data_IF_365583633358
#
_entry.id   IF_365583633358
#
_cell.length_a   1.000
_cell.length_b   1.000
_cell.length_c   1.000
_cell.angle_alpha   90.00
_cell.angle_beta   90.00
_cell.angle_gamma   90.00
#
_symmetry.space_group_name_H-M   'P 1'
#
loop_
_entity.id
_entity.type
_entity.pdbx_description
1 polymer ?
#
# COMPACT_ATOMS: atom_id res chain seq x y z
N UNK A 1 20.00 -34.26 -64.75
CA UNK A 1 19.94 -34.30 -63.32
C UNK A 1 19.52 -32.55 -63.12
N UNK A 2 18.18 -32.47 -62.42
CA UNK A 2 17.14 -31.39 -62.52
C UNK A 2 17.97 -29.84 -61.90
N UNK A 3 18.36 -28.82 -62.37
CA UNK A 3 18.43 -27.83 -61.74
C UNK A 3 17.61 -27.07 -60.63
N UNK A 4 16.32 -27.14 -61.28
CA UNK A 4 15.08 -26.30 -60.60
C UNK A 4 14.97 -27.08 -59.70
N UNK A 5 14.75 -28.24 -59.16
CA UNK A 5 14.65 -28.93 -57.88
C UNK A 5 15.55 -28.20 -56.79
N UNK A 6 17.02 -28.06 -57.30
CA UNK A 6 17.64 -27.39 -56.07
C UNK A 6 17.33 -26.06 -55.71
N UNK A 7 16.93 -25.39 -56.25
CA UNK A 7 16.87 -23.82 -56.23
C UNK A 7 15.26 -23.65 -55.67
N UNK A 8 13.96 -24.84 -55.74
CA UNK A 8 13.40 -24.85 -55.10
C UNK A 8 13.39 -25.06 -53.48
N UNK A 9 14.30 -26.15 -53.32
CA UNK A 9 14.48 -26.74 -51.97
C UNK A 9 15.48 -25.40 -51.38
N UNK A 10 16.15 -24.53 -51.81
CA UNK A 10 17.08 -23.59 -50.99
C UNK A 10 15.68 -22.21 -50.40
N UNK A 11 14.73 -22.41 -51.34
CA UNK A 11 13.62 -20.85 -51.30
C UNK A 11 12.94 -21.52 -50.52
N UNK A 12 12.92 -22.35 -49.98
CA UNK A 12 11.78 -23.21 -48.86
C UNK A 12 12.44 -23.38 -47.57
N UNK A 13 13.67 -23.20 -47.22
CA UNK A 13 14.62 -23.35 -46.17
C UNK A 13 14.57 -22.09 -45.73
N UNK A 14 14.30 -20.89 -46.64
CA UNK A 14 14.49 -19.55 -45.93
C UNK A 14 13.71 -19.24 -45.67
N UNK A 15 12.04 -19.03 -46.27
CA UNK A 15 11.44 -18.88 -45.46
C UNK A 15 10.77 -19.53 -44.08
N UNK A 16 10.99 -20.47 -44.33
CA UNK A 16 10.82 -21.74 -42.86
C UNK A 16 12.23 -20.97 -41.61
N UNK A 17 13.32 -20.28 -41.74
CA UNK A 17 13.69 -19.31 -40.65
C UNK A 17 13.36 -18.28 -40.68
N UNK A 18 12.48 -17.36 -41.27
CA UNK A 18 12.31 -15.89 -41.01
C UNK A 18 10.87 -16.37 -40.02
N UNK A 19 10.32 -17.26 -40.51
CA UNK A 19 8.85 -17.79 -39.61
C UNK A 19 9.05 -18.17 -38.40
N UNK A 20 9.84 -18.51 -37.96
CA UNK A 20 10.86 -19.37 -36.86
C UNK A 20 11.01 -18.01 -35.76
N UNK A 21 12.00 -16.98 -36.62
CA UNK A 21 13.04 -16.07 -36.03
C UNK A 21 11.42 -14.79 -35.61
N UNK A 22 10.32 -15.10 -36.30
CA UNK A 22 9.64 -14.07 -36.43
C UNK A 22 8.84 -14.58 -35.12
N UNK A 23 8.32 -15.79 -35.03
CA UNK A 23 7.74 -16.49 -33.68
C UNK A 23 8.17 -16.30 -32.82
N UNK A 24 9.32 -16.05 -32.20
CA UNK A 24 10.71 -16.55 -31.07
C UNK A 24 10.57 -14.77 -30.74
N UNK A 25 10.66 -13.95 -31.57
CA UNK A 25 10.71 -12.09 -31.32
C UNK A 25 8.69 -11.85 -31.09
N UNK A 26 7.83 -12.47 -31.09
CA UNK A 26 6.56 -12.05 -30.65
C UNK A 26 6.45 -12.72 -29.24
N UNK A 27 7.11 -14.00 -29.06
CA UNK A 27 6.90 -14.35 -27.88
C UNK A 27 7.41 -13.65 -26.85
N UNK A 28 8.51 -13.60 -26.88
CA UNK A 28 9.89 -12.79 -26.30
C UNK A 28 9.14 -11.13 -26.07
N UNK A 29 8.93 -10.05 -27.06
CA UNK A 29 7.71 -9.37 -26.79
C UNK A 29 6.87 -8.90 -25.83
N UNK A 30 6.49 -10.36 -25.65
CA UNK A 30 4.75 -10.52 -24.94
C UNK A 30 5.51 -10.71 -23.73
N UNK A 31 6.57 -11.67 -23.77
CA UNK A 31 7.30 -12.04 -21.57
C UNK A 31 7.72 -10.44 -21.45
N UNK A 32 8.34 -10.08 -22.20
CA UNK A 32 8.95 -8.48 -21.81
C UNK A 32 7.86 -7.07 -21.69
N UNK A 33 7.05 -7.54 -22.01
CA UNK A 33 5.46 -6.77 -21.65
C UNK A 33 5.20 -7.02 -20.53
N UNK A 34 4.52 -8.26 -20.14
CA UNK A 34 4.17 -8.48 -18.43
C UNK A 34 4.98 -8.55 -17.74
N UNK A 35 6.59 -8.71 -17.90
CA UNK A 35 7.54 -8.13 -16.69
C UNK A 35 7.32 -7.02 -16.78
N UNK A 36 7.56 -6.04 -17.53
CA UNK A 36 7.04 -4.78 -17.38
C UNK A 36 6.18 -4.33 -16.16
N UNK A 37 5.05 -4.56 -16.61
CA UNK A 37 3.73 -4.56 -15.97
C UNK A 37 3.94 -5.21 -14.82
N UNK A 38 4.77 -6.75 -13.98
CA UNK A 38 4.69 -6.99 -13.11
C UNK A 38 5.64 -6.09 -12.16
N UNK A 39 7.11 -5.67 -13.02
CA UNK A 39 7.79 -4.77 -12.58
C UNK A 39 6.86 -3.03 -11.39
N UNK A 40 6.02 -2.81 -12.57
CA UNK A 40 5.74 -1.35 -12.44
C UNK A 40 4.87 -1.41 -10.96
N UNK A 41 4.11 -2.77 -11.08
CA UNK A 41 2.84 -3.37 -9.95
C UNK A 41 3.99 -2.98 -8.63
N UNK A 42 5.07 -4.11 -8.74
CA UNK A 42 5.70 -3.78 -7.53
C UNK A 42 6.36 -2.24 -7.14
N UNK A 43 6.39 -1.78 -8.05
CA UNK A 43 7.44 -0.70 -7.98
C UNK A 43 6.26 0.18 -7.34
N UNK A 44 4.95 0.57 -7.50
CA UNK A 44 3.80 1.46 -7.08
C UNK A 44 3.51 0.53 -5.70
N UNK A 45 3.40 -0.75 -5.44
CA UNK A 45 3.45 -1.59 -4.33
C UNK A 45 4.18 -0.89 -3.34
N UNK A 46 5.25 -0.73 -3.51
CA UNK A 46 6.68 -0.32 -2.83
C UNK A 46 6.52 1.14 -1.99
N UNK A 47 6.53 1.92 -3.46
CA UNK A 47 6.02 3.22 -3.03
C UNK A 47 4.56 3.45 -2.28
N UNK A 48 3.64 3.03 -2.28
CA UNK A 48 2.55 3.38 -1.44
C UNK A 48 3.02 2.61 0.40
N UNK A 49 3.62 1.93 0.61
CA UNK A 49 3.66 1.60 1.77
C UNK A 49 5.35 2.31 2.05
N UNK A 50 6.28 2.39 1.39
CA UNK A 50 6.57 3.32 1.65
C UNK A 50 6.19 4.83 2.39
N UNK A 51 5.22 5.73 1.17
CA UNK A 51 4.36 6.47 2.08
C UNK A 51 3.74 6.63 2.91
N UNK A 52 3.33 5.06 3.25
CA UNK A 52 2.68 4.72 4.65
C UNK A 52 3.49 4.87 5.76
N UNK A 53 4.91 4.48 5.57
CA UNK A 53 5.52 4.43 6.86
C UNK A 53 6.06 5.65 7.18
N UNK A 54 6.55 6.97 5.91
CA UNK A 54 7.16 7.73 6.24
C UNK A 54 5.84 8.57 6.84
N UNK A 55 4.35 8.48 6.75
CA UNK A 55 3.33 9.39 6.90
C UNK A 55 3.18 8.94 8.39
N UNK A 56 3.21 7.79 8.96
CA UNK A 56 3.44 7.56 10.34
C UNK A 56 3.56 8.11 11.30
N UNK A 57 2.64 9.01 11.93
CA UNK A 57 3.25 9.60 13.23
C UNK A 57 3.49 8.98 14.61
N UNK A 58 5.14 9.03 14.78
CA UNK A 58 5.41 8.77 16.07
C UNK A 58 4.41 8.50 17.18
N UNK A 59 4.39 7.70 18.45
CA UNK A 59 3.15 8.32 19.42
C UNK A 59 4.61 9.13 20.28
N UNK A 60 5.31 9.17 20.42
CA UNK A 60 5.98 10.27 21.23
C UNK A 60 5.19 11.74 20.38
N UNK A 61 5.11 12.09 19.22
CA UNK A 61 4.09 13.40 18.60
C UNK A 61 3.02 13.23 19.16
N UNK A 62 2.59 12.57 19.36
CA UNK A 62 0.69 12.56 20.05
C UNK A 62 0.98 13.82 21.02
N UNK A 63 0.00 14.27 21.09
CA UNK A 63 -0.59 15.52 22.17
C UNK A 63 -1.59 14.86 22.98
N UNK A 64 -1.79 15.74 24.31
CA UNK A 64 -3.10 15.72 25.62
C UNK A 64 -3.75 16.97 25.10
N UNK A 65 -4.97 16.59 25.45
CA UNK A 65 -5.65 17.82 25.55
C UNK A 65 -7.19 17.76 26.67
N UNK A 66 -7.49 18.37 27.53
CA UNK A 66 -8.58 18.38 27.96
C UNK A 66 -9.65 19.50 27.02
N UNK A 67 -10.61 18.23 26.66
CA UNK A 67 -11.66 18.94 26.10
C UNK A 67 -13.32 18.97 26.83
N UNK A 68 -14.29 19.72 26.22
CA UNK A 68 -15.27 19.67 26.42
C UNK A 68 -16.44 19.31 25.31
N UNK A 69 -16.87 18.01 25.69
CA UNK A 69 -17.72 17.63 24.27
C UNK A 69 -18.65 18.31 23.66
N UNK A 70 -18.55 19.57 22.80
CA UNK A 70 -19.63 20.02 22.14
C UNK A 70 -20.71 19.37 21.17
N UNK A 71 -20.56 18.82 20.60
CA UNK A 71 -21.31 17.71 19.33
C UNK A 71 -20.28 16.35 18.99
N UNK A 72 -21.09 15.16 18.66
CA UNK A 72 -20.91 14.37 18.14
C UNK A 72 -21.45 13.80 16.95
N UNK A 73 -20.94 13.30 15.94
CA UNK A 73 -21.53 13.00 14.50
C UNK A 73 -20.68 11.88 13.66
N UNK A 74 -21.51 11.14 13.63
CA UNK A 74 -20.94 9.74 12.78
C UNK A 74 -20.74 10.04 11.32
N UNK A 75 -19.45 9.85 10.92
CA UNK A 75 -19.10 10.33 9.12
C UNK A 75 -19.54 8.91 8.94
N UNK A 76 -21.06 9.11 7.88
CA UNK A 76 -21.96 8.16 7.14
C UNK A 76 -20.98 7.01 5.94
N UNK A 77 -19.60 7.79 5.64
CA UNK A 77 -18.95 7.20 4.35
C UNK A 77 -18.41 6.21 5.03
N UNK A 78 -17.68 6.05 6.63
CA UNK A 78 -16.79 5.27 7.31
C UNK A 78 -17.35 4.61 8.09
N UNK A 79 -17.79 3.02 8.34
CA UNK A 79 -17.96 2.92 9.20
C UNK A 79 -16.92 2.52 10.90
N UNK A 80 -17.23 2.91 11.98
CA UNK A 80 -16.84 3.42 13.10
C UNK A 80 -15.97 4.97 12.87
N UNK A 81 -16.59 5.16 12.27
CA UNK A 81 -15.52 7.15 12.61
C UNK A 81 -16.72 7.86 12.34
N UNK A 82 -16.53 8.72 13.88
CA UNK A 82 -16.69 9.63 14.33
C UNK A 82 -15.78 10.56 14.50
N UNK A 83 -16.92 12.41 14.08
CA UNK A 83 -16.24 13.26 14.22
C UNK A 83 -16.24 13.98 15.95
N UNK A 84 -15.80 14.43 16.90
CA UNK A 84 -15.90 15.07 18.07
C UNK A 84 -15.55 16.69 17.69
N UNK A 85 -16.56 17.46 17.83
CA UNK A 85 -15.94 19.07 18.19
C UNK A 85 -16.06 19.40 19.46
N UNK A 86 -15.25 19.86 20.31
CA UNK A 86 -15.16 20.66 21.34
C UNK A 86 -15.87 21.83 21.42
N UNK A 87 -15.85 22.59 22.58
CA UNK A 87 -16.88 23.92 22.89
C UNK A 87 -15.92 25.09 22.26
N UNK A 88 -14.33 24.34 22.05
CA UNK A 88 -13.95 25.98 21.42
C UNK A 88 -14.18 25.40 19.74
N UNK A 89 -14.52 24.80 18.75
CA UNK A 89 -14.46 24.37 18.13
C UNK A 89 -13.35 23.81 17.54
N UNK A 90 -12.64 22.96 17.99
CA UNK A 90 -11.79 22.25 17.28
C UNK A 90 -12.36 20.70 17.56
N UNK A 91 -11.88 20.07 15.89
CA UNK A 91 -12.47 19.37 15.57
C UNK A 91 -11.92 17.70 15.78
N UNK A 92 -11.70 16.23 16.20
CA UNK A 92 -11.49 15.04 16.57
C UNK A 92 -12.05 13.95 15.97
N UNK A 93 -11.18 13.44 15.27
CA UNK A 93 -11.22 12.29 14.49
C UNK A 93 -11.20 10.81 15.20
N UNK A 94 -12.53 10.38 16.08
CA UNK A 94 -12.85 9.02 16.81
C UNK A 94 -12.77 7.85 15.82
N UNK A 95 -12.09 6.77 16.03
CA UNK A 95 -12.16 5.39 15.05
C UNK A 95 -12.84 3.95 16.08
N UNK A 96 -13.98 4.30 16.43
CA UNK A 96 -14.44 3.76 17.31
C UNK A 96 -15.54 3.09 17.54
N UNK A 97 -16.48 1.78 18.15
CA UNK A 97 -17.40 1.30 17.86
C UNK A 97 -18.70 2.25 18.25
N UNK A 98 -19.98 1.94 18.58
CA UNK A 98 -21.05 2.84 18.49
C UNK A 98 -21.21 2.62 19.68
N UNK A 99 -20.95 1.72 20.53
CA UNK A 99 -20.87 1.10 22.10
C UNK A 99 -19.88 2.06 22.60
N UNK A 100 -18.75 2.14 22.09
CA UNK A 100 -17.22 2.78 22.74
C UNK A 100 -17.78 4.32 22.46
N UNK A 101 -18.42 4.42 21.61
CA UNK A 101 -19.05 6.30 21.28
C UNK A 101 -20.00 6.53 22.13
N UNK A 102 -21.40 5.62 22.45
CA UNK A 102 -22.55 5.87 23.61
C UNK A 102 -21.73 6.08 24.97
N UNK A 103 -20.73 6.04 25.26
CA UNK A 103 -20.02 6.12 26.32
C UNK A 103 -19.24 7.63 26.83
N UNK A 104 -19.43 8.94 25.36
CA UNK A 104 -19.14 10.08 25.35
C UNK A 104 -20.75 10.58 25.31
N UNK A 105 -20.35 11.39 26.26
CA UNK A 105 -21.99 12.19 26.64
C UNK A 105 -21.85 13.49 26.11
N UNK A 106 -22.65 14.75 25.76
CA UNK A 106 -22.52 15.75 25.40
C UNK A 106 -22.33 16.90 26.69
N UNK A 107 -21.59 18.41 26.31
CA UNK A 107 -20.92 18.90 27.71
C UNK A 107 -20.27 17.96 28.97
N UNK A 108 -19.90 16.65 28.33
CA UNK A 108 -19.13 16.06 29.18
C UNK A 108 -17.51 16.28 29.00
N UNK A 109 -16.47 16.46 30.05
CA UNK A 109 -15.09 16.70 29.82
C UNK A 109 -14.44 15.66 30.36
N UNK A 110 -13.57 15.61 29.41
CA UNK A 110 -12.86 14.87 28.85
C UNK A 110 -11.25 14.66 28.11
N UNK A 111 -10.53 14.04 29.17
CA UNK A 111 -9.17 14.01 28.54
C UNK A 111 -9.00 13.18 27.34
N UNK A 112 -7.83 13.54 26.21
CA UNK A 112 -8.25 12.66 25.49
C UNK A 112 -6.71 12.87 24.71
N UNK A 113 -6.16 11.79 24.18
CA UNK A 113 -4.79 12.06 23.45
C UNK A 113 -4.56 11.72 22.14
N UNK A 114 -4.37 12.51 21.48
CA UNK A 114 -4.70 12.70 19.79
C UNK A 114 -3.10 12.58 18.70
N UNK A 115 -3.63 12.30 17.58
CA UNK A 115 -2.38 12.58 16.24
C UNK A 115 -2.68 13.60 15.65
N UNK A 116 -2.16 14.79 15.78
CA UNK A 116 -2.54 15.85 15.06
C UNK A 116 -2.49 16.07 14.13
N UNK A 117 -1.42 15.04 13.27
CA UNK A 117 -1.10 14.93 11.70
C UNK A 117 -1.98 14.37 11.30
N UNK A 118 -2.79 13.24 11.56
CA UNK A 118 -4.21 12.32 11.22
C UNK A 118 -5.53 12.59 11.76
N UNK A 119 -5.50 14.37 11.20
CA UNK A 119 -7.00 14.80 11.34
C UNK A 119 -7.45 14.97 12.76
N UNK A 120 -6.60 15.31 13.80
CA UNK A 120 -6.33 15.37 15.49
C UNK A 120 -7.38 13.67 15.61
N UNK A 121 -7.00 12.61 14.69
CA UNK A 121 -7.26 11.21 15.35
C UNK A 121 -7.03 10.57 16.74
N UNK A 122 -7.85 10.64 17.56
CA UNK A 122 -8.03 10.57 19.14
C UNK A 122 -7.01 8.74 19.40
N UNK A 123 -6.84 9.04 20.13
CA UNK A 123 -5.87 7.68 20.43
C UNK A 123 -6.12 7.35 22.02
N UNK A 124 -6.26 8.19 22.87
CA UNK A 124 -7.04 7.59 24.36
C UNK A 124 -8.12 8.47 24.39
N UNK A 125 -9.08 8.50 25.07
CA UNK A 125 -10.51 8.99 26.10
C UNK A 125 -10.20 8.51 26.81
N UNK A 126 -10.37 9.37 27.76
CA UNK A 126 -10.34 9.19 29.54
C UNK A 126 -11.71 9.93 30.38
N UNK A 127 -12.37 9.80 31.28
CA UNK A 127 -13.42 10.52 31.94
C UNK A 127 -12.78 10.52 33.01
N UNK A 128 -12.06 11.10 33.73
CA UNK A 128 -11.98 10.93 35.27
C UNK A 128 -11.18 10.09 35.21
N UNK A 129 -11.40 8.61 36.55
CA UNK A 129 -10.93 7.53 36.49
C UNK A 129 -10.93 6.63 35.52
N UNK A 130 -11.89 7.10 34.55
CA UNK A 130 -12.78 5.71 33.34
C UNK A 130 -11.62 6.35 32.46
N UNK A 131 -11.60 4.85 31.73
CA UNK A 131 -10.36 4.71 30.69
C UNK A 131 -12.13 4.09 29.23
N UNK A 132 -12.35 4.95 28.71
CA UNK A 132 -12.93 5.11 27.28
C UNK A 132 -12.66 4.36 26.48
N UNK A 133 -11.42 4.80 25.56
CA UNK A 133 -10.32 4.16 24.36
C UNK A 133 -9.27 4.26 25.06
N UNK A 134 -8.33 3.19 25.54
CA UNK A 134 -7.19 2.36 25.87
C UNK A 134 -5.79 2.99 25.17
N UNK A 135 -4.93 3.64 25.89
CA UNK A 135 -4.05 4.29 24.83
C UNK A 135 -2.78 3.58 24.89
N UNK A 136 -2.85 2.14 25.50
CA UNK A 136 -1.86 1.40 25.39
C UNK A 136 -2.41 0.26 23.90
N UNK A 137 -3.72 -0.24 24.01
CA UNK A 137 -4.53 -0.71 22.88
C UNK A 137 -4.33 0.20 21.58
N UNK A 138 -4.05 1.35 21.60
CA UNK A 138 -3.85 2.14 20.36
C UNK A 138 -2.38 2.22 20.11
N UNK A 139 -1.33 2.33 21.01
CA UNK A 139 0.03 2.01 20.95
C UNK A 139 0.34 0.28 20.38
N UNK A 140 -0.45 -0.18 20.70
CA UNK A 140 -0.09 -1.56 20.15
C UNK A 140 -0.74 -1.84 18.54
N UNK A 141 -1.91 -1.18 18.43
CA UNK A 141 -2.42 -1.13 17.22
C UNK A 141 -1.36 -0.39 16.38
N UNK A 142 -0.84 0.32 16.30
CA UNK A 142 0.27 1.50 16.05
C UNK A 142 1.27 0.54 15.52
N UNK A 143 2.04 -0.19 16.51
CA UNK A 143 2.83 -0.94 16.22
C UNK A 143 2.96 -2.14 15.40
N UNK A 144 1.88 -2.96 15.36
CA UNK A 144 1.53 -3.92 14.77
C UNK A 144 1.31 -3.34 13.46
N UNK A 145 0.78 -2.61 12.86
CA UNK A 145 0.50 -1.82 11.84
C UNK A 145 1.70 -1.66 11.25
N UNK A 146 2.92 -0.96 12.10
CA UNK A 146 4.23 -0.27 11.61
C UNK A 146 4.96 -1.75 10.76
N UNK A 147 4.98 -2.56 11.82
CA UNK A 147 5.31 -3.90 11.68
C UNK A 147 5.03 -4.30 10.10
N UNK A 148 3.25 -4.56 10.08
CA UNK A 148 3.10 -4.98 8.63
C UNK A 148 3.45 -4.37 7.24
N UNK A 149 3.34 -2.97 7.50
CA UNK A 149 3.85 -1.98 6.34
C UNK A 149 5.26 -2.39 6.09
N UNK A 150 6.02 -2.31 6.91
CA UNK A 150 7.61 -2.79 6.99
C UNK A 150 7.41 -3.99 5.58
N UNK A 151 7.08 -5.40 6.00
CA UNK A 151 6.95 -6.58 5.62
C UNK A 151 6.08 -6.34 4.38
N UNK A 152 5.28 -5.73 3.73
CA UNK A 152 5.00 -5.48 2.70
C UNK A 152 5.87 -4.49 1.56
N UNK A 153 6.43 -3.70 2.09
CA UNK A 153 7.09 -2.83 1.73
C UNK A 153 8.43 -3.30 0.91
N UNK A 154 8.75 -4.50 2.28
CA UNK A 154 9.79 -5.13 1.85
C UNK A 154 9.75 -6.50 0.58
N UNK A 155 8.55 -7.01 0.92
CA UNK A 155 8.15 -7.97 -0.83
C UNK A 155 8.09 -6.96 -1.43
N UNK A 156 7.27 -5.92 -1.70
CA UNK A 156 7.45 -4.92 -2.86
C UNK A 156 8.97 -4.98 -3.45
N UNK A 157 10.09 -4.58 -2.33
CA UNK A 157 11.46 -4.40 -2.71
C UNK A 157 11.70 -6.13 -3.91
N UNK A 158 12.05 -6.95 -2.68
CA UNK A 158 12.55 -8.20 -3.03
C UNK A 158 11.61 -8.86 -4.53
N UNK A 159 9.91 -8.29 -4.85
CA UNK A 159 9.13 -8.83 -5.91
C UNK A 159 10.13 -7.73 -7.29
N UNK A 160 10.58 -6.85 -6.93
CA UNK A 160 10.83 -5.59 -8.08
C UNK A 160 12.44 -6.39 -8.14
N UNK A 161 13.41 -6.65 -7.35
CA UNK A 161 14.65 -7.07 -7.78
C UNK A 161 14.77 -8.49 -8.21
N UNK A 162 13.93 -9.50 -7.83
CA UNK A 162 13.53 -10.34 -8.48
C UNK A 162 13.25 -10.12 -10.16
N UNK A 163 12.51 -9.80 -10.37
CA UNK A 163 11.72 -8.91 -11.85
C UNK A 163 13.02 -8.71 -12.42
N UNK A 164 13.59 -8.03 -12.13
CA UNK A 164 14.81 -7.06 -13.00
C UNK A 164 15.92 -8.54 -13.48
N UNK A 165 16.05 -9.36 -11.67
CA UNK A 165 17.20 -10.24 -12.18
C UNK A 165 16.87 -11.31 -13.43
N UNK A 166 15.11 -11.24 -13.63
CA UNK A 166 14.95 -12.27 -14.65
C UNK A 166 14.97 -11.45 -16.16
N UNK A 167 15.02 -10.07 -16.20
CA UNK A 167 14.82 -9.30 -16.76
C UNK A 167 16.03 -9.37 -17.34
N UNK A 168 17.26 -9.77 -16.71
CA UNK A 168 18.76 -9.35 -16.97
C UNK A 168 19.17 -10.43 -17.43
N UNK A 169 18.68 -11.91 -17.09
CA UNK A 169 18.89 -12.99 -17.86
C UNK A 169 18.39 -12.96 -19.06
N UNK A 170 17.08 -12.87 -19.04
CA UNK A 170 16.48 -13.17 -20.62
C UNK A 170 17.09 -12.14 -21.64
N UNK A 171 17.53 -11.22 -21.11
CA UNK A 171 18.20 -10.15 -21.80
C UNK A 171 19.90 -10.80 -22.58
N UNK A 172 20.25 -11.36 -21.69
CA UNK A 172 21.77 -11.88 -21.60
C UNK A 172 21.70 -13.01 -22.98
N UNK A 173 20.61 -14.09 -22.13
CA UNK A 173 20.34 -15.31 -23.00
C UNK A 173 20.23 -15.33 -24.43
N UNK A 174 19.60 -14.13 -24.74
CA UNK A 174 19.42 -13.48 -26.07
C UNK A 174 20.41 -12.80 -26.75
N UNK A 175 21.85 -12.41 -26.07
CA UNK A 175 22.76 -12.32 -26.68
C UNK A 175 23.82 -12.96 -27.36
N UNK A 176 23.73 -14.15 -26.37
CA UNK A 176 25.07 -15.20 -26.43
C UNK A 176 24.23 -16.42 -27.37
N UNK A 177 22.99 -16.06 -28.09
CA UNK A 177 22.34 -17.25 -29.36
C UNK A 177 22.41 -15.74 -30.39
N UNK A 178 22.63 -14.79 -30.39
CA UNK A 178 22.87 -14.11 -31.79
C UNK A 178 24.33 -14.30 -31.91
#
# INVERSE_FOLDING_TARGET
MNLSKRFMNARKGDDSMDSKSTHQNKALIKRTKKRCLLLLGFLIFFAYFGICLATTESPEKWKEADITVADIQHISLKPNHWQITDTNGNTYSAYESDTVMEQIILNGAYHIVYSPNHNNGIRAITHGNTIIVDYAHSISIHSEQNVWDWVLMSLGLVGSMTTIACMVIDIRKQIIHR
#
